data_IF_239965090420
#
_entry.id   IF_239965090420
#
_cell.length_a   1.000
_cell.length_b   1.000
_cell.length_c   1.000
_cell.angle_alpha   90.00
_cell.angle_beta   90.00
_cell.angle_gamma   90.00
#
_symmetry.space_group_name_H-M   'P 1'
#
loop_
_entity.id
_entity.type
_entity.pdbx_description
1 polymer ?
#
# COMPACT_ATOMS: atom_id res chain seq x y z
N UNK A 1 27.85 -9.95 -31.32
CA UNK A 1 27.81 -8.12 -30.82
C UNK A 1 27.28 -7.82 -31.24
N UNK A 2 26.64 -8.07 -32.52
CA UNK A 2 25.87 -6.86 -33.10
C UNK A 2 24.44 -6.22 -32.79
N UNK A 3 23.69 -7.66 -32.43
CA UNK A 3 22.23 -7.13 -31.52
C UNK A 3 22.04 -6.25 -30.61
N UNK A 4 23.30 -6.93 -29.89
CA UNK A 4 23.30 -5.23 -28.47
C UNK A 4 23.22 -4.09 -29.22
N UNK A 5 24.33 -3.73 -30.56
CA UNK A 5 24.27 -2.14 -31.13
C UNK A 5 22.93 -1.92 -31.57
N UNK A 6 22.44 -2.97 -32.44
CA UNK A 6 20.74 -2.84 -32.88
C UNK A 6 19.96 -2.68 -32.03
N UNK A 7 20.09 -2.98 -31.22
CA UNK A 7 19.15 -2.71 -29.92
C UNK A 7 19.13 -1.79 -29.43
N UNK A 8 20.40 -0.55 -29.08
CA UNK A 8 20.98 0.30 -28.50
C UNK A 8 20.47 1.46 -29.65
N UNK A 9 20.53 1.11 -31.41
CA UNK A 9 20.02 2.03 -31.91
C UNK A 9 18.56 2.31 -31.65
N UNK A 10 18.33 1.09 -32.07
CA UNK A 10 16.52 0.80 -31.90
C UNK A 10 16.28 1.68 -30.65
N UNK A 11 16.66 2.01 -29.27
CA UNK A 11 16.49 2.48 -27.99
C UNK A 11 16.81 3.75 -28.39
N UNK A 12 17.71 4.31 -28.86
CA UNK A 12 18.04 5.67 -28.85
C UNK A 12 17.27 6.60 -30.46
N UNK A 13 16.55 5.69 -31.53
CA UNK A 13 16.08 6.39 -32.65
C UNK A 13 14.42 6.04 -31.88
N UNK A 14 14.18 5.38 -30.59
CA UNK A 14 12.41 5.40 -30.41
C UNK A 14 12.73 6.53 -28.89
N UNK A 15 13.48 7.51 -28.38
CA UNK A 15 13.77 8.05 -27.46
C UNK A 15 13.75 9.33 -28.36
N UNK A 16 13.91 9.60 -29.62
CA UNK A 16 14.35 11.06 -30.08
C UNK A 16 12.91 10.68 -31.12
N UNK A 17 11.95 9.89 -31.46
CA UNK A 17 10.69 9.71 -32.03
C UNK A 17 9.77 10.27 -30.93
N UNK A 18 9.95 9.69 -29.59
CA UNK A 18 9.20 9.96 -28.49
C UNK A 18 9.14 11.43 -27.97
N UNK A 19 10.45 12.43 -28.04
CA UNK A 19 10.75 13.60 -27.61
C UNK A 19 10.44 14.88 -29.33
N UNK A 20 10.63 14.14 -29.75
CA UNK A 20 9.84 14.67 -30.92
C UNK A 20 8.38 15.11 -30.85
N UNK A 21 7.18 13.34 -30.83
CA UNK A 21 6.10 13.86 -30.50
C UNK A 21 5.64 14.91 -29.23
N UNK A 22 6.87 14.54 -28.50
CA UNK A 22 6.41 15.52 -26.98
C UNK A 22 6.53 17.00 -27.36
N UNK A 23 6.97 17.17 -28.01
CA UNK A 23 7.19 18.46 -28.81
C UNK A 23 6.19 19.90 -29.51
N UNK A 24 4.96 18.25 -30.24
CA UNK A 24 4.05 18.79 -30.86
C UNK A 24 2.37 18.02 -30.91
N UNK A 25 2.52 17.07 -29.35
CA UNK A 25 1.21 16.55 -29.54
C UNK A 25 0.48 16.99 -27.95
N UNK A 26 -1.07 16.33 -27.59
CA UNK A 26 -1.96 16.94 -26.51
C UNK A 26 -1.28 15.69 -25.54
N UNK A 27 -1.20 16.70 -24.39
CA UNK A 27 -0.80 15.79 -23.30
C UNK A 27 -1.54 14.70 -22.57
N UNK A 28 -3.21 14.59 -22.81
CA UNK A 28 -3.60 13.33 -23.06
C UNK A 28 -3.57 12.19 -23.70
N UNK A 29 -2.95 12.28 -24.64
CA UNK A 29 -2.97 11.02 -26.03
C UNK A 29 -1.44 10.70 -25.32
N UNK A 30 -0.81 11.69 -25.06
CA UNK A 30 0.75 10.67 -24.33
C UNK A 30 0.63 9.76 -23.43
N UNK A 31 -0.95 10.39 -22.38
CA UNK A 31 -0.96 10.03 -21.14
C UNK A 31 -1.70 8.65 -21.28
N UNK A 32 -2.74 8.49 -22.35
CA UNK A 32 -3.47 6.88 -22.73
C UNK A 32 -1.93 6.13 -23.49
N UNK A 33 -1.48 6.93 -24.09
CA UNK A 33 -0.39 5.75 -24.73
C UNK A 33 0.78 5.25 -23.59
N UNK A 34 1.11 6.17 -23.05
CA UNK A 34 1.78 5.76 -21.64
C UNK A 34 0.92 4.22 -20.95
N UNK A 35 -0.39 4.62 -20.55
CA UNK A 35 -0.93 3.73 -19.82
C UNK A 35 -0.84 2.38 -20.73
N UNK A 36 -1.22 2.38 -21.97
CA UNK A 36 -1.05 1.19 -22.63
C UNK A 36 0.10 0.42 -23.11
N UNK A 37 1.47 0.85 -23.14
CA UNK A 37 2.68 0.79 -22.98
C UNK A 37 2.86 -0.11 -21.65
N UNK A 38 2.80 0.61 -20.60
CA UNK A 38 2.50 0.22 -19.34
C UNK A 38 1.58 -1.19 -18.89
N UNK A 39 0.47 -1.51 -19.65
CA UNK A 39 0.27 -2.83 -19.79
C UNK A 39 0.28 -3.62 -20.52
N UNK A 40 1.03 -3.39 -21.84
CA UNK A 40 1.59 -4.19 -22.31
C UNK A 40 3.25 -4.57 -21.59
N UNK A 41 3.88 -3.70 -21.06
CA UNK A 41 5.07 -4.28 -20.36
C UNK A 41 4.73 -5.26 -19.01
N UNK A 42 3.50 -4.86 -18.34
CA UNK A 42 2.78 -6.02 -17.59
C UNK A 42 2.73 -7.14 -18.08
N UNK A 43 1.76 -7.26 -19.45
CA UNK A 43 1.79 -8.48 -20.40
C UNK A 43 2.92 -9.32 -20.17
N UNK A 44 3.96 -8.54 -20.77
CA UNK A 44 5.13 -9.39 -20.85
C UNK A 44 6.17 -9.40 -19.86
N UNK A 45 6.13 -8.62 -18.75
CA UNK A 45 6.62 -9.47 -17.78
C UNK A 45 5.71 -10.72 -16.72
N UNK A 46 4.57 -10.59 -17.14
CA UNK A 46 4.22 -12.32 -16.59
C UNK A 46 4.41 -13.62 -17.96
N UNK A 47 4.62 -12.92 -19.17
CA UNK A 47 5.38 -14.05 -20.02
C UNK A 47 6.54 -14.37 -19.44
N UNK A 48 7.37 -13.60 -19.34
CA UNK A 48 8.56 -13.85 -18.94
C UNK A 48 8.85 -14.63 -16.99
N UNK A 49 7.76 -13.92 -16.50
CA UNK A 49 7.65 -14.92 -15.47
C UNK A 49 6.75 -15.81 -15.14
N UNK A 50 6.46 -16.65 -16.19
CA UNK A 50 5.70 -17.88 -16.32
C UNK A 50 4.18 -17.67 -15.56
N UNK A 51 3.44 -16.73 -15.77
CA UNK A 51 2.19 -16.88 -15.13
C UNK A 51 1.01 -16.34 -16.08
N UNK A 52 1.26 -16.84 -17.22
CA UNK A 52 -0.40 -16.53 -18.00
C UNK A 52 -1.29 -17.92 -17.59
N UNK A 53 -2.13 -16.82 -16.47
CA UNK A 53 -3.50 -17.68 -16.35
C UNK A 53 -4.22 -16.80 -15.63
N UNK A 54 -5.11 -15.37 -16.79
CA UNK A 54 -5.92 -14.71 -15.86
C UNK A 54 -5.44 -13.15 -15.99
N UNK A 55 -4.74 -12.51 -17.55
CA UNK A 55 -4.89 -10.99 -17.08
C UNK A 55 -6.11 -10.69 -18.22
N UNK A 56 -7.14 -10.65 -17.31
CA UNK A 56 -8.67 -10.56 -18.40
C UNK A 56 -8.06 -9.11 -19.24
N UNK A 57 -8.23 -9.23 -20.07
CA UNK A 57 -8.27 -7.93 -21.09
C UNK A 57 -9.68 -7.39 -21.27
N UNK A 58 -10.49 -5.98 -21.28
CA UNK A 58 -11.95 -5.92 -21.25
C UNK A 58 -11.78 -5.27 -22.54
N UNK A 59 -11.80 -6.34 -23.83
CA UNK A 59 -12.22 -6.12 -24.75
C UNK A 59 -13.04 -4.85 -24.90
N UNK A 60 -13.28 -3.78 -25.20
CA UNK A 60 -14.50 -2.87 -26.15
C UNK A 60 -14.47 -2.77 -27.19
N UNK A 61 -14.74 -3.40 -28.16
CA UNK A 61 -14.93 -2.78 -29.40
C UNK A 61 -16.50 -3.02 -29.45
N UNK A 62 -17.42 -2.50 -29.85
CA UNK A 62 -18.50 -2.88 -30.17
C UNK A 62 -19.06 -3.39 -31.78
N UNK A 63 -19.62 -3.83 -32.10
CA UNK A 63 -19.90 -4.39 -33.12
C UNK A 63 -21.76 -4.92 -32.73
N UNK A 64 -22.32 -4.05 -33.41
CA UNK A 64 -23.82 -4.79 -33.39
C UNK A 64 -24.07 -5.88 -34.66
N UNK A 65 -24.99 -6.29 -33.67
CA UNK A 65 -25.90 -7.69 -34.79
C UNK A 65 -27.15 -7.94 -33.83
N UNK A 66 -28.75 -8.09 -33.68
CA UNK A 66 -29.45 -8.67 -33.52
C UNK A 66 -30.17 -8.66 -34.97
N UNK A 67 -31.03 -9.61 -35.15
CA UNK A 67 -31.84 -10.70 -34.13
C UNK A 67 -31.95 -11.95 -34.60
N UNK A 68 -32.21 -13.13 -33.57
CA UNK A 68 -33.42 -14.02 -33.51
C UNK A 68 -33.30 -15.03 -32.35
N UNK A 69 -34.31 -15.13 -31.58
CA UNK A 69 -35.08 -15.95 -31.35
C UNK A 69 -34.92 -17.62 -31.39
N UNK A 70 -35.13 -18.40 -30.51
CA UNK A 70 -35.68 -19.63 -30.36
C UNK A 70 -35.60 -20.55 -29.03
N UNK A 71 -36.81 -20.34 -28.43
CA UNK A 71 -37.16 -21.15 -27.11
C UNK A 71 -37.29 -22.37 -27.55
N UNK A 72 -36.65 -23.53 -26.13
CA UNK A 72 -37.65 -25.09 -26.24
C UNK A 72 -37.00 -25.51 -24.81
N UNK A 73 -38.12 -25.38 -23.57
CA UNK A 73 -38.47 -26.38 -22.54
C UNK A 73 -37.97 -27.07 -22.58
N UNK A 74 -37.31 -28.17 -21.68
CA UNK A 74 -38.03 -29.64 -21.03
C UNK A 74 -37.08 -30.10 -20.02
N UNK A 75 -38.03 -29.96 -18.75
CA UNK A 75 -38.14 -30.96 -17.77
C UNK A 75 -37.30 -31.81 -17.19
N UNK A 76 -37.42 -31.41 -15.80
CA UNK A 76 -36.48 -32.09 -14.46
C UNK A 76 -37.32 -33.77 -14.82
N UNK A 77 -36.51 -34.59 -13.66
CA UNK A 77 -36.86 -34.76 -12.38
C UNK A 77 -35.39 -35.29 -12.18
N UNK A 78 -35.40 -34.69 -10.70
CA UNK A 78 -34.52 -35.46 -8.88
C UNK A 78 -33.27 -35.94 -9.13
N UNK A 79 -32.04 -35.22 -8.92
CA UNK A 79 -31.47 -36.58 -8.21
C UNK A 79 -31.03 -35.36 -6.85
N UNK A 80 -31.56 -35.43 -5.64
CA UNK A 80 -31.03 -35.67 -3.83
C UNK A 80 -29.78 -35.60 -3.94
N UNK A 81 -28.65 -35.20 -4.08
CA UNK A 81 -27.48 -35.34 -3.96
C UNK A 81 -26.98 -34.25 -3.04
N UNK A 82 -26.87 -34.94 -1.59
CA UNK A 82 -26.22 -34.25 -0.60
C UNK A 82 -25.29 -32.99 -0.61
N UNK A 83 -25.80 -31.78 0.12
CA UNK A 83 -24.98 -31.15 0.35
C UNK A 83 -22.95 -31.47 1.24
N UNK A 84 -22.39 -31.50 0.59
CA UNK A 84 -21.22 -32.08 1.08
C UNK A 84 -21.34 -30.71 2.11
N UNK A 85 -21.21 -30.50 3.46
CA UNK A 85 -20.88 -29.52 4.36
C UNK A 85 -19.33 -29.80 4.06
N UNK A 86 -18.76 -29.83 3.20
CA UNK A 86 -16.78 -29.42 3.42
C UNK A 86 -16.62 -28.45 3.98
N UNK A 87 -16.60 -28.16 5.21
CA UNK A 87 -15.59 -26.76 6.00
C UNK A 87 -14.64 -26.18 4.40
N UNK A 88 -14.93 -25.49 4.12
CA UNK A 88 -14.48 -24.43 2.97
C UNK A 88 -13.35 -23.86 3.80
N UNK A 89 -11.61 -24.54 3.88
CA UNK A 89 -11.03 -24.64 4.56
C UNK A 89 -10.14 -23.31 4.05
N UNK A 90 -10.09 -22.27 4.94
CA UNK A 90 -9.54 -21.47 4.73
C UNK A 90 -7.94 -21.04 4.19
N UNK A 91 -7.71 -20.99 2.68
CA UNK A 91 -6.25 -20.65 2.28
C UNK A 91 -5.46 -20.69 2.97
N UNK A 92 -4.13 -21.47 3.21
CA UNK A 92 -3.15 -20.90 4.19
C UNK A 92 -2.22 -19.75 3.64
N UNK A 93 -1.31 -19.36 4.12
CA UNK A 93 -0.80 -17.75 3.92
C UNK A 93 0.16 -18.22 2.22
N UNK A 94 0.77 -19.21 2.77
CA UNK A 94 1.28 -20.02 1.35
C UNK A 94 0.66 -19.86 0.32
N UNK A 95 -0.69 -20.27 0.37
CA UNK A 95 -1.58 -20.52 -0.97
C UNK A 95 -1.68 -19.22 -1.06
N UNK A 96 -2.25 -18.43 -0.40
CA UNK A 96 -2.60 -16.97 -0.37
C UNK A 96 -1.18 -16.14 -1.12
N UNK A 97 -0.60 -16.28 -0.75
CA UNK A 97 0.73 -15.48 -1.40
C UNK A 97 1.24 -15.80 -2.66
N UNK A 98 0.56 -17.32 -3.21
CA UNK A 98 1.14 -17.82 -4.58
C UNK A 98 0.12 -17.01 -5.54
N UNK A 99 -1.14 -16.73 -4.62
CA UNK A 99 -2.02 -15.72 -5.62
C UNK A 99 -1.95 -14.61 -6.29
N UNK A 100 -1.62 -14.41 -7.64
CA UNK A 100 -1.48 -12.93 -8.42
C UNK A 100 -1.91 -11.81 -7.86
N UNK A 101 -1.16 -10.79 -7.06
CA UNK A 101 -1.66 -9.71 -6.71
C UNK A 101 -1.75 -9.75 -5.39
N UNK A 102 -1.48 -10.94 -4.64
CA UNK A 102 -1.14 -10.97 -3.29
C UNK A 102 -0.05 -10.91 -2.53
N UNK A 103 -0.01 -9.93 -1.35
CA UNK A 103 1.47 -9.74 -1.01
C UNK A 103 1.32 -9.33 0.46
N UNK A 104 2.90 -9.85 1.19
CA UNK A 104 2.57 -9.95 2.54
C UNK A 104 3.07 -7.96 2.99
N UNK A 105 2.40 -7.69 3.87
CA UNK A 105 2.76 -6.78 4.42
C UNK A 105 3.58 -6.59 5.99
N UNK A 106 4.64 -5.83 5.50
CA UNK A 106 5.79 -5.60 6.55
C UNK A 106 6.15 -4.69 7.37
N UNK A 107 5.87 -4.41 8.72
CA UNK A 107 5.66 -3.40 9.74
C UNK A 107 6.81 -2.64 9.90
N UNK A 108 7.04 -1.58 9.54
CA UNK A 108 8.26 -1.15 10.05
C UNK A 108 8.08 -0.09 11.50
N UNK A 109 8.84 0.73 11.57
CA UNK A 109 8.72 1.42 12.98
C UNK A 109 7.08 2.77 12.28
N UNK A 110 7.72 3.12 11.45
CA UNK A 110 6.79 4.05 10.12
C UNK A 110 6.16 3.61 9.59
N UNK A 111 4.86 3.18 8.88
CA UNK A 111 4.78 2.58 8.24
C UNK A 111 5.10 0.87 8.11
N UNK A 112 5.35 1.03 6.78
CA UNK A 112 5.81 -0.50 6.39
C UNK A 112 6.41 -0.64 4.89
N UNK A 113 6.25 -1.58 4.61
CA UNK A 113 6.48 -2.27 3.02
C UNK A 113 5.71 -3.48 2.52
N UNK A 114 5.65 -3.22 1.52
CA UNK A 114 4.91 -4.35 1.02
C UNK A 114 5.47 -5.70 0.18
N UNK A 115 5.64 -6.63 0.86
CA UNK A 115 7.07 -7.88 0.28
C UNK A 115 6.63 -8.31 -1.30
N UNK A 116 7.85 -8.31 -2.05
CA UNK A 116 7.03 -8.61 -3.39
C UNK A 116 6.48 -7.54 -4.47
N UNK A 117 6.02 -6.71 -3.98
CA UNK A 117 5.50 -5.30 -4.51
C UNK A 117 6.58 -4.03 -5.07
N UNK A 118 7.00 -4.41 -6.27
CA UNK A 118 7.82 -3.03 -6.43
C UNK A 118 7.44 -1.39 -7.26
N UNK A 119 8.29 -0.78 -6.40
CA UNK A 119 7.78 1.00 -7.28
C UNK A 119 9.56 1.31 -7.98
N UNK A 120 9.41 1.09 -9.17
CA UNK A 120 10.89 0.59 -9.73
C UNK A 120 11.78 -0.25 -9.02
N UNK A 121 13.06 -0.05 -8.56
CA UNK A 121 13.89 -0.99 -8.14
C UNK A 121 13.84 -1.40 -6.57
N UNK A 122 12.59 -0.27 -5.78
CA UNK A 122 12.72 -0.20 -4.68
C UNK A 122 11.03 -1.39 -3.87
N UNK A 123 11.14 -2.08 -2.71
CA UNK A 123 9.64 -2.35 -2.44
C UNK A 123 8.83 -1.00 -2.23
N UNK A 124 7.54 -1.47 -2.33
CA UNK A 124 7.10 0.02 -2.21
C UNK A 124 6.33 0.12 -0.82
N UNK A 125 6.56 1.55 -0.83
CA UNK A 125 6.55 1.47 1.04
C UNK A 125 4.90 2.09 0.80
N UNK A 126 4.31 1.33 1.83
CA UNK A 126 2.95 1.77 2.90
C UNK A 126 3.41 2.48 3.83
N UNK A 127 2.49 3.71 3.58
CA UNK A 127 2.69 4.67 4.17
C UNK A 127 1.94 4.41 5.57
N UNK A 128 2.17 4.89 7.21
CA UNK A 128 1.30 4.76 8.28
C UNK A 128 -0.12 5.64 7.94
N UNK A 129 -0.20 6.81 6.77
CA UNK A 129 -1.68 6.69 7.04
C UNK A 129 -2.62 5.53 6.25
N UNK A 130 -2.07 4.57 5.55
CA UNK A 130 -2.65 3.49 5.05
C UNK A 130 -3.01 2.10 6.10
N UNK A 131 -1.97 2.05 7.18
CA UNK A 131 -1.60 1.17 8.16
C UNK A 131 -2.91 1.93 8.95
N UNK A 132 -3.20 2.95 8.82
CA UNK A 132 -4.35 3.34 10.43
C UNK A 132 -5.59 3.13 9.73
N UNK A 133 -5.79 3.76 8.53
CA UNK A 133 -6.90 3.45 8.10
C UNK A 133 -7.43 1.77 7.44
N UNK A 134 -6.86 0.88 7.25
CA UNK A 134 -7.27 0.21 6.90
C UNK A 134 -7.17 -0.81 8.20
N UNK A 135 -6.34 -0.75 9.18
CA UNK A 135 -6.06 -1.19 10.08
C UNK A 135 -5.12 -2.64 10.10
N UNK A 136 -4.46 -2.41 9.30
CA UNK A 136 -3.42 -3.41 8.91
C UNK A 136 -2.45 -3.58 10.01
N UNK A 137 -2.15 -5.10 10.39
CA UNK A 137 -0.90 -5.41 11.26
C UNK A 137 0.43 -5.95 10.42
N UNK A 138 0.77 -5.94 11.59
CA UNK A 138 2.17 -6.89 11.02
C UNK A 138 2.44 -8.25 10.58
N UNK A 139 2.65 -8.29 9.19
CA UNK A 139 2.31 -9.96 8.66
C UNK A 139 0.99 -10.01 7.71
N UNK A 140 0.35 -9.28 7.68
CA UNK A 140 -1.09 -9.43 7.39
C UNK A 140 -1.34 -9.54 5.68
N UNK A 141 -1.91 -10.28 4.70
CA UNK A 141 -1.70 -10.52 3.69
C UNK A 141 -2.74 -9.13 2.92
N UNK A 142 -2.54 -8.82 1.66
CA UNK A 142 -2.96 -7.73 1.03
C UNK A 142 -3.22 -8.06 -0.30
N UNK A 143 -4.29 -7.77 -0.58
CA UNK A 143 -4.52 -7.86 -2.55
C UNK A 143 -4.37 -6.24 -2.75
N UNK A 144 -3.93 -6.26 -4.06
CA UNK A 144 -4.17 -4.97 -4.16
C UNK A 144 -5.24 -5.03 -5.67
N UNK A 145 -6.36 -4.68 -5.08
CA UNK A 145 -7.63 -4.43 -5.99
C UNK A 145 -7.29 -3.08 -7.05
N UNK A 146 -6.57 -1.91 -7.39
CA UNK A 146 -6.54 -0.91 -8.18
C UNK A 146 -4.61 -0.67 -8.12
N UNK A 147 -5.12 0.69 -8.97
CA UNK A 147 -3.61 1.32 -8.99
C UNK A 147 -4.26 2.64 -9.68
N UNK A 148 -2.88 3.73 -9.28
CA UNK A 148 -3.93 4.85 -9.01
C UNK A 148 -2.19 5.88 -9.88
N UNK A 149 -2.17 5.92 -11.01
CA UNK A 149 -1.07 7.37 -11.53
C UNK A 149 -1.19 8.37 -10.31
N UNK A 150 -1.00 8.67 -9.65
CA UNK A 150 -0.29 9.84 -9.02
C UNK A 150 1.04 10.89 -9.80
N UNK A 151 1.11 12.38 -8.96
CA UNK A 151 2.02 13.47 -9.57
C UNK A 151 3.23 12.86 -9.01
N UNK A 152 3.01 12.13 -7.57
CA UNK A 152 4.41 11.50 -7.10
C UNK A 152 4.46 10.29 -7.02
N UNK A 153 4.09 9.40 -8.57
CA UNK A 153 4.04 8.55 -9.03
C UNK A 153 3.04 7.09 -8.89
N UNK A 154 3.14 5.83 -9.14
CA UNK A 154 2.26 5.00 -8.84
C UNK A 154 1.71 4.75 -7.82
N UNK A 155 0.44 4.46 -7.48
CA UNK A 155 0.03 4.27 -5.57
C UNK A 155 -0.95 3.13 -5.97
N UNK A 156 -0.97 2.43 -4.91
CA UNK A 156 -1.87 1.66 -4.95
C UNK A 156 -3.43 1.04 -3.88
N UNK A 157 -4.67 0.41 -4.41
CA UNK A 157 -5.50 0.23 -3.36
C UNK A 157 -5.42 -1.03 -3.29
N UNK A 158 -5.78 -1.00 -1.48
CA UNK A 158 -5.60 -2.23 -0.98
C UNK A 158 -6.68 -3.27 -0.37
N UNK A 159 -6.70 -4.29 -0.38
CA UNK A 159 -7.91 -5.13 0.36
C UNK A 159 -6.94 -6.21 1.52
N UNK A 160 -7.92 -6.31 2.28
CA UNK A 160 -7.11 -7.23 3.42
C UNK A 160 -7.65 -8.14 3.29
N UNK A 161 -7.00 -9.03 2.84
CA UNK A 161 -7.49 -10.43 2.64
C UNK A 161 -7.34 -11.75 3.96
N UNK A 162 -6.47 -11.33 4.97
CA UNK A 162 -6.20 -12.57 6.07
C UNK A 162 -5.25 -11.33 6.46
N UNK A 163 -6.13 -11.39 7.96
CA UNK A 163 -5.61 -10.40 9.33
C UNK A 163 -4.73 -11.45 9.76
N UNK A 164 -3.22 -11.55 9.78
CA UNK A 164 -2.15 -12.20 10.53
C UNK A 164 -1.95 -10.64 11.39
N UNK A 165 -1.51 -11.50 12.69
CA UNK A 165 -1.31 -10.67 13.61
C UNK A 165 -0.05 -11.16 14.30
N UNK A 166 1.39 -11.71 13.20
CA UNK A 166 2.52 -11.70 13.31
C UNK A 166 3.17 -10.34 14.64
N UNK A 167 3.48 -10.66 16.00
CA UNK A 167 3.74 -9.38 17.01
C UNK A 167 5.06 -8.76 16.33
N UNK A 168 4.53 -7.51 16.14
CA UNK A 168 6.08 -7.06 15.74
C UNK A 168 6.23 -6.53 17.22
N UNK A 169 7.62 -7.44 17.78
CA UNK A 169 8.16 -6.92 19.10
C UNK A 169 8.89 -6.18 19.59
N UNK A 170 9.90 -5.51 18.72
CA UNK A 170 10.44 -4.82 18.22
C UNK A 170 9.88 -3.28 18.72
N UNK A 171 8.88 -3.20 18.05
CA UNK A 171 7.91 -2.01 18.12
C UNK A 171 6.86 -1.65 19.10
N UNK A 172 6.83 -0.31 19.51
CA UNK A 172 5.61 -0.42 20.49
C UNK A 172 4.92 1.14 19.78
N UNK A 173 3.67 1.51 20.25
CA UNK A 173 3.14 2.47 19.98
C UNK A 173 2.56 3.05 21.72
N UNK A 174 2.69 4.49 21.65
CA UNK A 174 1.80 5.25 23.01
C UNK A 174 0.72 6.45 22.26
N UNK A 175 -0.16 5.74 22.27
CA UNK A 175 -1.31 6.63 21.82
C UNK A 175 -1.34 7.82 23.21
N UNK A 176 -2.28 8.88 22.31
CA UNK A 176 -2.78 10.36 22.80
C UNK A 176 -1.56 11.21 23.97
N UNK A 177 -0.27 10.86 23.57
CA UNK A 177 0.48 12.01 24.00
C UNK A 177 0.32 13.33 23.92
N UNK A 178 0.36 14.42 24.75
CA UNK A 178 0.36 15.66 24.98
C UNK A 178 1.84 15.94 24.74
N UNK A 179 2.02 16.83 24.05
CA UNK A 179 3.40 17.76 23.74
C UNK A 179 3.43 19.06 24.47
N UNK A 180 4.65 19.53 25.01
CA UNK A 180 5.05 20.90 25.77
C UNK A 180 6.10 21.03 24.83
N UNK A 181 6.79 22.19 25.32
CA UNK A 181 7.88 23.08 25.07
C UNK A 181 8.35 23.22 26.15
N UNK A 182 9.91 23.43 25.78
CA UNK A 182 11.01 24.14 26.94
C UNK A 182 12.10 24.20 25.99
N UNK A 183 12.52 25.25 26.19
CA UNK A 183 13.88 26.19 25.81
C UNK A 183 13.62 25.95 23.86
N UNK A 184 12.59 26.01 23.44
CA UNK A 184 12.27 26.24 21.87
C UNK A 184 11.68 24.58 21.21
N UNK A 185 12.43 23.52 22.31
CA UNK A 185 12.18 22.07 21.59
C UNK A 185 11.03 21.49 22.30
N UNK A 186 9.93 20.92 21.21
CA UNK A 186 9.20 20.31 21.82
C UNK A 186 9.56 18.76 22.45
N UNK A 187 9.06 18.18 23.50
CA UNK A 187 8.85 17.31 24.28
C UNK A 187 7.13 16.32 24.44
N UNK A 188 7.95 15.29 24.83
CA UNK A 188 6.42 14.52 25.37
C UNK A 188 6.42 14.35 26.85
N UNK A 189 5.02 15.30 27.28
CA UNK A 189 5.01 15.79 28.37
C UNK A 189 4.61 14.22 29.45
N UNK A 190 3.50 13.82 29.05
CA UNK A 190 2.20 13.08 29.77
C UNK A 190 1.26 12.31 28.60
N UNK A 191 0.63 11.32 28.88
CA UNK A 191 -0.45 10.70 28.39
C UNK A 191 -1.70 11.89 28.64
N UNK A 192 -2.43 10.99 27.55
CA UNK A 192 -3.68 12.02 27.83
C UNK A 192 -4.84 11.47 29.11
N UNK A 193 -4.04 10.02 29.99
CA UNK A 193 -4.67 9.50 31.01
C UNK A 193 -3.63 10.24 32.21
N UNK A 194 -2.69 11.30 31.94
CA UNK A 194 -1.82 12.19 33.23
C UNK A 194 -1.05 10.88 33.91
N UNK A 195 -0.26 9.78 32.96
CA UNK A 195 0.72 8.82 33.12
C UNK A 195 2.02 9.57 32.75
N UNK A 196 2.99 9.78 33.92
CA UNK A 196 4.15 10.80 33.25
C UNK A 196 4.60 9.71 32.53
N UNK A 197 5.67 10.01 31.30
CA UNK A 197 6.17 8.54 30.32
C UNK A 197 7.62 8.14 30.58
N UNK A 198 7.63 8.41 31.71
CA UNK A 198 9.18 8.45 32.09
C UNK A 198 9.25 6.56 32.99
N UNK A 199 7.90 6.15 32.96
CA UNK A 199 7.38 4.59 33.12
C UNK A 199 6.14 4.54 32.45
N UNK A 200 6.83 4.22 31.58
CA UNK A 200 5.58 3.54 30.52
C UNK A 200 5.92 2.83 29.91
N UNK A 201 4.82 1.24 30.56
CA UNK A 201 5.56 -0.28 29.37
C UNK A 201 6.51 -0.63 30.16
N UNK A 202 6.76 -0.43 31.61
CA UNK A 202 7.95 -1.26 32.52
C UNK A 202 9.43 -0.77 32.12
N UNK A 203 9.38 0.76 30.78
CA UNK A 203 10.57 1.26 30.40
C UNK A 203 10.84 2.06 31.51
N UNK A 204 12.12 2.55 31.41
CA UNK A 204 12.07 3.50 32.36
C UNK A 204 13.10 4.65 30.77
N UNK A 205 12.82 5.73 30.57
CA UNK A 205 12.62 6.50 29.85
C UNK A 205 13.94 7.54 30.79
N UNK A 206 15.08 7.14 30.54
CA UNK A 206 16.03 7.86 31.45
C UNK A 206 16.23 9.05 31.12
N UNK A 207 15.23 10.25 30.25
CA UNK A 207 15.56 11.24 29.92
C UNK A 207 13.83 11.87 29.14
N UNK A 208 13.76 13.09 29.02
CA UNK A 208 12.85 13.96 28.26
C UNK A 208 13.02 13.57 27.11
N UNK A 209 12.15 13.07 26.72
CA UNK A 209 11.63 12.84 25.15
C UNK A 209 10.86 13.84 24.68
N UNK A 210 12.24 14.18 23.56
CA UNK A 210 12.27 15.46 22.63
C UNK A 210 11.78 14.62 21.18
N UNK A 211 10.41 15.65 20.66
CA UNK A 211 10.31 15.67 19.47
C UNK A 211 11.26 15.91 18.44
N UNK A 212 11.57 15.41 17.33
CA UNK A 212 13.02 15.39 15.94
C UNK A 212 12.14 16.56 15.25
N UNK A 213 13.23 17.71 14.86
CA UNK A 213 12.69 18.44 14.18
C UNK A 213 11.73 17.56 12.72
N UNK A 214 12.01 16.73 12.51
CA UNK A 214 11.89 16.27 11.00
C UNK A 214 10.54 16.05 11.49
N UNK A 215 9.99 15.11 12.86
CA UNK A 215 8.41 15.33 12.93
C UNK A 215 7.54 16.66 13.34
N UNK A 216 8.40 17.77 13.92
CA UNK A 216 7.67 18.89 14.06
C UNK A 216 7.01 19.37 13.03
N UNK A 217 7.99 19.16 11.77
CA UNK A 217 7.96 19.64 10.64
C UNK A 217 6.72 18.99 9.76
N UNK A 218 6.96 17.85 9.78
CA UNK A 218 5.82 17.14 8.82
C UNK A 218 4.20 17.02 9.83
N UNK A 219 4.35 17.12 11.20
CA UNK A 219 3.50 16.29 11.26
C UNK A 219 2.66 18.39 12.37
N UNK A 220 3.57 19.04 11.68
CA UNK A 220 3.24 20.72 11.77
C UNK A 220 2.87 20.58 13.43
N UNK A 221 3.70 20.11 14.56
CA UNK A 221 3.48 19.94 15.81
C UNK A 221 3.48 21.16 16.56
N UNK A 222 2.81 21.84 17.93
CA UNK A 222 2.95 22.62 18.83
C UNK A 222 2.68 21.96 20.11
N UNK A 223 2.96 22.73 21.10
CA UNK A 223 2.82 22.64 22.35
C UNK A 223 1.44 22.51 22.39
N UNK A 224 0.28 21.59 23.53
CA UNK A 224 -0.90 21.28 23.25
C UNK A 224 -1.25 20.68 22.44
N UNK A 225 -0.62 19.99 21.16
CA UNK A 225 -1.16 18.82 20.57
C UNK A 225 -0.85 17.56 21.00
N UNK A 226 -2.02 16.41 20.67
CA UNK A 226 -2.25 15.40 21.06
C UNK A 226 -2.06 14.56 20.00
N UNK A 227 -0.89 13.79 19.86
CA UNK A 227 -0.26 12.73 18.77
C UNK A 227 -0.23 11.34 19.69
N UNK A 228 -0.29 10.34 18.39
CA UNK A 228 0.21 9.19 19.06
C UNK A 228 2.05 8.87 18.49
N UNK A 229 2.24 8.23 18.96
CA UNK A 229 3.73 8.08 18.43
C UNK A 229 4.35 6.24 18.46
N UNK A 230 5.15 5.89 18.11
CA UNK A 230 6.05 4.56 18.19
C UNK A 230 7.33 4.77 18.66
N UNK A 231 7.77 3.58 18.78
CA UNK A 231 9.32 3.77 19.11
C UNK A 231 9.90 2.26 18.64
N UNK A 232 11.22 2.13 18.62
CA UNK A 232 11.91 1.07 18.82
C UNK A 232 12.40 0.39 20.48
N UNK A 233 11.52 -0.82 20.57
CA UNK A 233 12.27 -1.22 21.86
C UNK A 233 13.25 -1.30 22.57
N UNK A 234 14.50 -1.52 21.58
CA UNK A 234 15.88 -1.65 21.53
C UNK A 234 16.54 -0.52 21.41
N UNK A 235 15.55 0.65 21.11
CA UNK A 235 16.38 2.53 21.48
C UNK A 235 15.23 2.91 21.59
N UNK A 236 14.40 3.45 23.04
CA UNK A 236 13.35 3.54 22.88
C UNK A 236 13.42 5.41 22.92
N UNK A 237 15.06 6.08 23.18
CA UNK A 237 14.69 7.36 23.45
C UNK A 237 14.35 7.74 21.52
N UNK A 238 14.46 7.34 20.40
CA UNK A 238 14.01 7.34 19.43
C UNK A 238 12.46 7.40 19.16
N UNK A 239 11.61 8.12 19.23
CA UNK A 239 10.59 8.08 19.14
C UNK A 239 10.14 8.71 17.54
N UNK A 240 8.92 8.38 16.83
CA UNK A 240 8.54 8.83 15.66
C UNK A 240 7.07 9.24 16.04
N UNK A 241 6.54 10.36 15.44
CA UNK A 241 5.12 10.54 15.49
C UNK A 241 4.08 9.78 14.19
N UNK A 242 2.97 8.91 14.38
CA UNK A 242 2.53 8.19 13.93
C UNK A 242 1.11 9.13 13.23
N UNK A 243 0.64 10.28 14.40
CA UNK A 243 -0.79 10.65 14.02
C UNK A 243 -0.88 11.89 14.59
N UNK A 244 -1.57 13.09 14.60
CA UNK A 244 -1.83 14.18 14.89
C UNK A 244 -3.03 14.49 15.17
N UNK A 245 -3.50 14.31 16.26
CA UNK A 245 -5.14 14.23 16.45
C UNK A 245 -5.80 15.64 16.19
N UNK A 246 -4.78 16.80 16.99
CA UNK A 246 -4.98 18.24 16.88
C UNK A 246 -5.59 18.63 15.39
N UNK A 247 -5.10 18.10 14.23
CA UNK A 247 -5.43 18.35 12.90
C UNK A 247 -6.98 17.72 12.37
N UNK A 248 -7.09 16.57 13.09
CA UNK A 248 -8.70 15.38 12.89
C UNK A 248 -9.79 16.38 13.00
N UNK A 249 -9.82 17.74 14.19
CA UNK A 249 -11.05 18.31 14.32
C UNK A 249 -11.22 19.27 13.27
N UNK A 250 -11.04 19.38 12.22
CA UNK A 250 -11.60 20.18 11.00
C UNK A 250 -12.20 19.24 9.78
N UNK A 251 -12.33 18.33 10.00
CA UNK A 251 -12.58 17.24 8.76
C UNK A 251 -13.95 16.65 9.10
N UNK A 252 -14.65 16.72 10.64
CA UNK A 252 -15.66 15.59 10.61
C UNK A 252 -16.74 17.12 11.48
N UNK A 253 -16.55 18.12 11.27
CA UNK A 253 -17.43 19.22 12.00
C UNK A 253 -18.38 20.09 10.85
#
# INVERSE_FOLDING_TARGET
>A
MEMKQLLLQTAIQKHKEIAGKISHTNLEEVHQEMKQNFAQFRVMQSYLNGTLDQVGIPNQTQVNNQPNNHNINTNNPNTLNTLSNNPTQEPTDEELLKRPNHYKFIRDIVGGYVDGLFHGDRPYKFPETYVKRLKVENGAILKVVGEEMQIKGLTYKFEIVKKLNEPNFDRREINDCIIAEQSGKLYIESTKANKPLHHFDGFDFSSIIFISDKDRINWNLRAGNIVDICYNVKNPNIISVIMNHSKLRKVYA
#
